data_IF_874571433312
#
_entry.id   IF_874571433312
#
_cell.length_a   1.000
_cell.length_b   1.000
_cell.length_c   1.000
_cell.angle_alpha   90.00
_cell.angle_beta   90.00
_cell.angle_gamma   90.00
#
_symmetry.space_group_name_H-M   'P 1'
#
loop_
_entity.id
_entity.type
_entity.pdbx_description
1 polymer ?
#
# COMPACT_ATOMS: atom_id res chain seq x y z
N UNK A 1 9.71 -3.63 22.88
CA UNK A 1 10.09 -4.81 22.63
C UNK A 1 9.18 -4.80 21.10
N UNK A 2 7.99 -4.68 20.85
CA UNK A 2 7.48 -4.79 19.55
C UNK A 2 7.92 -4.52 18.23
N UNK A 3 8.78 -3.08 18.26
CA UNK A 3 10.08 -2.50 17.38
C UNK A 3 11.21 -3.59 17.26
N UNK A 4 11.66 -3.63 18.21
CA UNK A 4 13.06 -4.86 17.82
C UNK A 4 12.53 -6.24 17.60
N UNK A 5 11.28 -7.06 18.17
CA UNK A 5 11.56 -7.60 17.68
C UNK A 5 11.08 -8.31 16.11
N UNK A 6 10.11 -7.11 15.33
CA UNK A 6 10.04 -6.98 14.35
C UNK A 6 11.09 -6.73 13.32
N UNK A 7 11.84 -5.64 13.64
CA UNK A 7 12.75 -5.44 13.25
C UNK A 7 13.84 -6.34 12.87
N UNK A 8 14.39 -7.05 14.30
CA UNK A 8 15.27 -8.45 14.07
C UNK A 8 14.69 -9.59 13.36
N UNK A 9 12.89 -9.75 12.92
CA UNK A 9 13.10 -10.68 12.07
C UNK A 9 12.96 -10.59 10.86
N UNK A 10 12.98 -8.78 10.20
CA UNK A 10 12.83 -8.78 8.90
C UNK A 10 14.62 -8.02 8.28
N UNK A 11 15.43 -8.61 9.81
CA UNK A 11 16.84 -8.23 9.50
C UNK A 11 17.56 -6.97 9.49
N UNK A 12 16.72 -6.03 10.25
CA UNK A 12 17.11 -4.95 10.14
C UNK A 12 17.31 -4.38 11.46
N UNK A 13 18.43 -3.47 11.59
CA UNK A 13 19.09 -3.44 13.02
C UNK A 13 17.78 -1.65 14.10
N UNK A 14 17.23 -2.59 14.93
CA UNK A 14 16.71 -1.30 15.65
C UNK A 14 17.37 -0.55 16.32
N UNK A 15 17.41 0.68 15.85
CA UNK A 15 18.70 1.26 16.83
C UNK A 15 18.48 2.13 17.85
N UNK A 16 17.28 2.35 18.21
CA UNK A 16 16.65 3.26 19.52
C UNK A 16 15.59 3.22 19.72
N UNK A 17 15.25 3.08 20.48
CA UNK A 17 13.19 2.82 20.70
C UNK A 17 13.53 3.59 22.19
N UNK A 18 12.51 4.68 22.16
CA UNK A 18 12.24 5.48 23.62
C UNK A 18 10.40 5.59 23.49
N UNK A 19 10.50 6.20 25.12
CA UNK A 19 8.84 5.82 25.46
C UNK A 19 8.70 7.16 26.07
N UNK A 20 7.73 8.28 25.96
CA UNK A 20 7.68 9.56 26.75
C UNK A 20 6.72 9.44 26.89
N UNK A 21 5.83 10.02 28.39
CA UNK A 21 4.76 9.95 28.82
C UNK A 21 4.35 11.52 29.04
N UNK A 22 2.76 11.71 29.05
CA UNK A 22 2.59 13.20 29.02
C UNK A 22 1.11 12.90 29.44
N UNK A 23 0.53 13.82 30.31
CA UNK A 23 -0.78 13.82 30.68
C UNK A 23 -1.95 13.64 29.52
N UNK A 24 -1.51 14.72 28.69
CA UNK A 24 -2.28 14.71 27.37
C UNK A 24 -2.68 13.58 26.73
N UNK A 25 -2.03 12.75 26.87
CA UNK A 25 -1.96 11.58 26.20
C UNK A 25 -2.91 10.41 26.72
N UNK A 26 -3.20 10.54 28.09
CA UNK A 26 -4.36 9.56 29.08
C UNK A 26 -5.10 8.52 28.29
N UNK A 27 -5.91 9.22 27.04
CA UNK A 27 -6.91 8.47 26.15
C UNK A 27 -6.40 7.80 25.29
N UNK A 28 -4.63 8.10 25.04
CA UNK A 28 -4.77 7.59 23.26
C UNK A 28 -2.99 7.42 23.34
N UNK A 29 -2.37 6.49 22.89
CA UNK A 29 -0.88 6.37 22.68
C UNK A 29 -0.63 6.88 21.32
N UNK A 30 0.30 7.93 21.11
CA UNK A 30 0.86 7.73 19.68
C UNK A 30 2.47 6.64 19.38
N UNK A 31 2.31 6.04 18.35
CA UNK A 31 3.67 5.62 17.97
C UNK A 31 3.92 6.68 16.85
N UNK A 32 5.33 6.88 16.60
CA UNK A 32 6.20 7.05 15.54
C UNK A 32 7.16 5.91 15.16
N UNK A 33 7.41 5.92 13.81
CA UNK A 33 8.66 5.08 13.44
C UNK A 33 9.52 5.65 12.43
N UNK A 34 10.41 5.43 12.33
CA UNK A 34 11.06 5.68 11.27
C UNK A 34 12.81 4.95 10.96
N UNK A 35 12.99 4.87 9.72
CA UNK A 35 13.49 4.47 9.35
C UNK A 35 14.47 4.85 7.98
N UNK A 36 15.81 4.70 8.48
CA UNK A 36 17.04 5.46 7.42
C UNK A 36 17.85 4.10 6.56
N UNK A 37 17.99 4.36 5.24
CA UNK A 37 18.17 3.80 4.27
C UNK A 37 18.77 4.33 3.23
N UNK A 38 19.86 3.42 2.81
CA UNK A 38 20.68 4.36 1.38
C UNK A 38 20.63 3.40 0.43
N UNK A 39 20.70 3.72 -0.51
CA UNK A 39 20.59 2.75 -1.66
C UNK A 39 21.20 4.01 -2.80
N UNK A 40 22.35 3.09 -4.45
CA UNK A 40 22.78 3.80 -5.53
C UNK A 40 21.39 4.77 -5.93
N UNK A 41 21.72 5.80 -6.36
CA UNK A 41 21.70 7.26 -6.58
C UNK A 41 20.64 6.71 -7.84
N UNK A 42 21.09 6.09 -9.33
CA UNK A 42 20.36 5.41 -10.11
C UNK A 42 18.96 3.98 -9.92
N UNK A 43 18.87 4.00 -8.50
CA UNK A 43 18.02 2.92 -8.39
C UNK A 43 16.40 3.90 -7.44
N UNK A 44 16.80 4.91 -7.58
CA UNK A 44 16.10 5.85 -7.11
C UNK A 44 14.89 6.14 -8.57
N UNK A 45 14.17 5.32 -8.28
CA UNK A 45 13.48 6.06 -9.24
C UNK A 45 11.81 6.66 -8.62
N UNK A 46 10.99 7.20 -9.41
CA UNK A 46 9.82 7.78 -9.64
C UNK A 46 9.65 8.04 -10.96
N UNK A 47 9.17 7.45 -11.37
CA UNK A 47 9.02 7.54 -12.86
C UNK A 47 7.53 7.85 -13.01
N UNK A 48 6.82 8.68 -14.01
CA UNK A 48 5.32 8.73 -14.61
C UNK A 48 5.01 7.51 -15.45
N UNK A 49 3.86 6.72 -15.09
CA UNK A 49 3.38 5.55 -15.62
C UNK A 49 2.83 5.73 -17.06
N UNK A 50 2.86 4.85 -17.65
CA UNK A 50 2.40 5.40 -19.31
C UNK A 50 1.06 4.25 -19.59
N UNK A 51 0.52 4.55 -20.35
CA UNK A 51 -0.64 3.77 -20.65
C UNK A 51 -0.25 2.49 -21.42
N UNK A 52 -0.76 1.36 -20.53
CA UNK A 52 -0.73 -0.17 -21.29
C UNK A 52 0.23 -0.66 -20.22
N UNK A 53 0.90 -0.16 -18.99
CA UNK A 53 1.59 -0.41 -18.03
C UNK A 53 0.92 -1.27 -17.37
N UNK A 54 1.10 -2.00 -16.50
CA UNK A 54 0.32 -3.02 -15.69
C UNK A 54 1.06 -2.87 -13.96
N UNK A 55 0.27 -3.29 -13.21
CA UNK A 55 0.12 -3.05 -11.63
C UNK A 55 0.39 -4.64 -11.44
N UNK A 56 1.12 -4.89 -10.60
CA UNK A 56 1.29 -6.09 -10.33
C UNK A 56 1.28 -6.07 -8.54
N UNK A 57 0.82 -7.06 -7.93
CA UNK A 57 0.76 -6.93 -6.53
C UNK A 57 1.02 -8.05 -6.05
N UNK A 58 2.23 -7.62 -5.06
CA UNK A 58 2.95 -8.37 -4.35
C UNK A 58 2.84 -8.77 -2.69
N UNK A 59 3.27 -10.25 -2.59
CA UNK A 59 3.33 -10.33 -0.93
C UNK A 59 1.75 -10.93 -0.51
N UNK A 60 1.78 -10.74 0.82
CA UNK A 60 0.46 -11.09 1.29
C UNK A 60 -0.66 -11.17 0.65
N UNK A 61 -1.70 -11.86 0.91
CA UNK A 61 -3.06 -12.19 0.73
C UNK A 61 -3.71 -11.40 1.71
N UNK A 62 -4.94 -10.78 0.55
CA UNK A 62 -5.91 -9.85 1.72
C UNK A 62 -6.90 -10.74 2.63
N UNK A 63 -7.25 -10.03 3.49
CA UNK A 63 -8.44 -10.52 4.56
C UNK A 63 -8.82 -8.92 5.35
N UNK A 64 -9.69 -9.16 6.16
CA UNK A 64 -10.32 -7.80 6.91
C UNK A 64 -9.17 -7.48 8.22
N UNK A 65 -8.33 -7.01 7.68
CA UNK A 65 -7.07 -6.46 8.27
C UNK A 65 -7.18 -5.14 7.95
N UNK A 66 -7.12 -4.11 9.09
CA UNK A 66 -7.17 -3.18 8.78
C UNK A 66 -8.36 -2.09 8.68
N UNK A 67 -9.64 -2.78 8.64
CA UNK A 67 -10.58 -2.34 7.51
C UNK A 67 -11.35 -1.16 8.75
N UNK A 68 -11.32 0.26 8.31
CA UNK A 68 -11.54 1.23 9.12
C UNK A 68 -10.58 2.01 10.30
N UNK A 69 -9.10 1.09 9.85
CA UNK A 69 -8.46 1.62 11.08
C UNK A 69 -8.09 3.06 10.82
N UNK A 70 -7.73 3.45 9.77
CA UNK A 70 -7.26 5.20 9.33
C UNK A 70 -8.29 6.04 10.14
N UNK A 71 -9.76 5.76 9.86
CA UNK A 71 -10.90 6.18 10.24
C UNK A 71 -10.93 6.15 12.09
N UNK A 72 -10.81 4.86 12.46
CA UNK A 72 -10.74 4.66 14.25
C UNK A 72 -9.76 4.99 14.68
N UNK A 73 -8.42 5.63 14.17
CA UNK A 73 -7.61 5.83 14.90
C UNK A 73 -7.66 7.38 15.21
N UNK A 74 -8.70 7.51 14.41
CA UNK A 74 -8.73 9.48 14.56
C UNK A 74 -10.04 9.31 15.28
N UNK A 75 -10.72 8.18 15.97
CA UNK A 75 -12.03 8.63 17.09
C UNK A 75 -12.01 8.30 18.39
N UNK A 76 -12.55 9.01 19.60
CA UNK A 76 -12.35 8.72 20.74
C UNK A 76 -12.51 7.05 21.03
N UNK A 77 -11.84 6.31 21.73
CA UNK A 77 -11.88 4.92 22.15
C UNK A 77 -12.42 4.74 23.58
N UNK A 78 -13.30 4.50 23.95
CA UNK A 78 -13.80 3.13 24.88
C UNK A 78 -13.65 1.57 25.18
N UNK A 79 -14.26 1.49 26.43
CA UNK A 79 -13.76 0.02 26.92
C UNK A 79 -14.46 -1.27 25.78
N UNK A 80 -15.58 -0.37 24.98
CA UNK A 80 -16.21 -1.29 23.86
C UNK A 80 -15.79 -0.91 22.36
N UNK A 81 -15.03 -0.25 22.46
CA UNK A 81 -13.64 -0.36 21.08
C UNK A 81 -12.90 -1.03 21.28
N UNK A 82 -12.37 -2.46 22.55
CA UNK A 82 -11.39 -3.59 22.28
C UNK A 82 -12.43 -4.38 21.95
N UNK A 83 -13.96 -4.75 22.21
CA UNK A 83 -14.92 -5.68 21.47
C UNK A 83 -14.72 -5.52 20.08
N UNK A 84 -15.07 -4.11 19.58
CA UNK A 84 -15.22 -3.79 17.71
C UNK A 84 -14.51 -3.74 17.38
N UNK A 85 -13.13 -2.95 17.59
CA UNK A 85 -12.47 -2.62 16.54
C UNK A 85 -11.04 -3.96 16.16
N UNK A 86 -11.43 -5.30 16.13
CA UNK A 86 -10.86 -6.08 15.61
C UNK A 86 -10.75 -6.68 14.35
N UNK A 87 -11.42 -5.93 13.26
CA UNK A 87 -10.37 -5.88 12.09
C UNK A 87 -10.33 -4.47 11.63
N UNK A 88 -10.38 -3.74 12.68
CA UNK A 88 -9.47 -2.34 12.26
C UNK A 88 -7.86 -2.70 12.51
N UNK A 89 -7.46 -3.78 13.16
CA UNK A 89 -6.11 -4.21 13.60
C UNK A 89 -5.58 -4.54 12.28
N UNK A 90 -4.15 -3.23 12.02
CA UNK A 90 -2.79 -4.61 11.17
C UNK A 90 -2.27 -5.61 11.54
N UNK A 91 -2.15 -6.74 11.20
CA UNK A 91 -1.32 -7.96 11.88
C UNK A 91 -0.59 -7.47 10.92
N UNK A 92 1.33 -7.48 11.11
CA UNK A 92 2.21 -7.31 10.76
C UNK A 92 2.82 -9.13 10.15
N UNK A 93 3.23 -8.90 9.17
CA UNK A 93 4.19 -10.48 8.84
C UNK A 93 5.49 -10.23 8.38
N UNK A 94 6.20 -10.20 9.15
CA UNK A 94 7.65 -9.79 8.98
C UNK A 94 8.84 -10.87 8.16
N UNK A 95 7.85 -12.10 7.61
CA UNK A 95 8.24 -13.35 7.06
C UNK A 95 8.10 -12.79 5.46
N UNK A 96 7.00 -12.44 5.17
CA UNK A 96 6.75 -11.46 4.13
C UNK A 96 7.59 -10.21 3.76
N UNK A 97 7.34 -9.43 4.77
CA UNK A 97 7.96 -8.54 4.85
C UNK A 97 9.73 -8.21 4.24
N UNK A 98 10.18 -9.34 4.31
CA UNK A 98 11.76 -10.20 4.35
C UNK A 98 11.76 -10.83 3.49
N UNK A 99 11.12 -11.17 2.31
CA UNK A 99 11.14 -11.88 1.18
C UNK A 99 10.97 -10.45 0.14
N UNK A 100 9.99 -9.81 0.29
CA UNK A 100 10.04 -8.48 -0.60
C UNK A 100 10.95 -7.04 -0.45
N UNK A 101 11.24 -7.45 0.74
CA UNK A 101 13.05 -6.36 1.04
C UNK A 101 14.17 -7.22 0.13
N UNK A 102 14.46 -8.85 0.06
CA UNK A 102 15.09 -9.24 -1.11
C UNK A 102 15.06 -9.24 -2.18
N UNK A 103 13.50 -9.22 -2.62
CA UNK A 103 13.40 -8.91 -3.85
C UNK A 103 13.71 -7.64 -4.66
N UNK A 104 13.14 -6.46 -3.72
CA UNK A 104 13.54 -5.28 -4.27
C UNK A 104 15.22 -4.90 -4.12
N UNK A 105 15.96 -5.54 -3.26
CA UNK A 105 17.53 -5.56 -3.73
C UNK A 105 18.25 -5.92 -4.88
N UNK A 106 17.27 -6.87 -5.64
CA UNK A 106 17.34 -7.37 -6.67
C UNK A 106 17.71 -6.34 -7.52
N UNK A 107 19.21 -5.75 -7.96
CA UNK A 107 19.06 -4.46 -9.16
C UNK A 107 18.08 -4.76 -10.47
N UNK A 108 17.89 -5.83 -11.03
CA UNK A 108 17.56 -5.82 -11.90
C UNK A 108 15.78 -5.98 -12.08
N UNK A 109 15.25 -6.20 -10.62
CA UNK A 109 13.75 -6.06 -10.67
C UNK A 109 13.46 -4.32 -10.36
N UNK A 110 14.20 -3.77 -9.21
CA UNK A 110 14.31 -2.37 -8.95
C UNK A 110 14.40 -1.31 -10.28
N UNK A 111 15.34 -2.23 -11.01
CA UNK A 111 15.45 -1.07 -12.51
C UNK A 111 14.61 -1.41 -13.04
N UNK A 112 13.29 -2.45 -12.73
CA UNK A 112 12.01 -2.32 -14.04
C UNK A 112 10.75 -1.77 -13.60
N UNK A 113 10.75 -1.68 -12.08
CA UNK A 113 9.94 -1.01 -11.37
C UNK A 113 9.96 0.66 -11.95
N UNK A 114 8.71 1.01 -12.62
CA UNK A 114 8.72 2.17 -13.09
C UNK A 114 8.13 3.39 -11.70
N UNK A 115 7.29 2.48 -10.95
CA UNK A 115 6.76 3.43 -9.79
C UNK A 115 5.83 2.21 -8.73
N UNK A 116 6.15 2.35 -7.19
CA UNK A 116 5.68 1.62 -6.33
C UNK A 116 5.44 2.47 -5.40
N UNK A 117 4.12 1.42 -4.33
CA UNK A 117 3.82 1.79 -3.03
C UNK A 117 3.10 1.02 -2.23
N UNK A 118 3.75 0.70 -1.04
CA UNK A 118 3.72 -0.18 -0.06
C UNK A 118 1.97 -0.23 0.30
N UNK A 119 1.62 -1.02 1.05
CA UNK A 119 -0.05 -0.77 1.78
C UNK A 119 -0.13 -0.64 2.82
N UNK A 120 -0.64 0.55 3.05
CA UNK A 120 -1.10 0.79 4.31
C UNK A 120 -2.37 1.33 4.72
N UNK A 121 -2.73 2.58 5.10
CA UNK A 121 -4.02 3.08 5.12
C UNK A 121 -4.71 2.94 3.51
N UNK A 122 -5.68 2.64 3.85
CA UNK A 122 -6.74 2.65 2.47
C UNK A 122 -6.65 1.79 1.79
N UNK A 123 -6.00 0.84 1.70
CA UNK A 123 -5.18 -0.71 0.91
C UNK A 123 -5.45 -0.73 -0.38
N UNK A 124 -6.24 -1.16 -1.53
CA UNK A 124 -6.31 -0.92 -2.42
C UNK A 124 -6.32 -0.05 -3.31
N UNK A 125 -7.40 0.75 -3.02
CA UNK A 125 -7.84 2.15 -3.30
C UNK A 125 -6.61 3.19 -3.46
N UNK A 126 -6.00 3.34 -1.96
CA UNK A 126 -4.32 4.23 -2.33
C UNK A 126 -3.18 3.50 -2.78
N UNK A 127 -2.75 2.36 -2.67
CA UNK A 127 -1.84 1.72 -2.80
C UNK A 127 -1.74 1.52 -4.42
N UNK A 128 -3.02 0.79 -5.04
CA UNK A 128 -3.31 0.76 -6.16
C UNK A 128 -3.12 2.33 -7.03
N UNK A 129 -4.62 2.65 -6.45
CA UNK A 129 -5.53 4.38 -7.00
C UNK A 129 -4.33 5.23 -6.95
N UNK A 130 -3.56 5.07 -6.81
CA UNK A 130 -2.57 6.61 -6.37
C UNK A 130 -1.31 6.54 -7.30
N UNK A 131 -0.73 5.32 -7.61
CA UNK A 131 0.08 4.97 -8.76
C UNK A 131 0.12 5.20 -10.13
N UNK A 132 -1.36 5.95 -11.06
CA UNK A 132 -1.23 6.94 -11.56
C UNK A 132 -2.61 7.24 -12.02
N UNK A 133 -2.70 8.71 -12.96
CA UNK A 133 -3.83 9.24 -12.72
C UNK A 133 -5.25 8.55 -13.98
N UNK A 134 -4.98 7.36 -14.47
CA UNK A 134 -6.13 7.04 -15.22
C UNK A 134 -5.43 5.21 -14.63
N UNK A 135 -6.75 4.21 -14.05
CA UNK A 135 -6.31 2.99 -14.00
C UNK A 135 -7.90 2.39 -13.92
N UNK A 136 -7.43 0.97 -13.95
CA UNK A 136 -8.80 0.11 -14.52
C UNK A 136 -7.90 -1.35 -13.45
N UNK A 137 -8.49 -1.37 -12.50
CA UNK A 137 -8.46 -2.02 -11.26
C UNK A 137 -8.96 -3.42 -11.29
N UNK A 138 -8.80 -4.45 -11.39
CA UNK A 138 -9.54 -5.76 -11.10
C UNK A 138 -9.45 -6.30 -9.59
N UNK A 139 -10.53 -6.15 -8.57
CA UNK A 139 -10.65 -6.14 -7.31
C UNK A 139 -10.90 -7.64 -7.43
N UNK A 140 -10.97 -8.84 -8.72
CA UNK A 140 -11.07 -9.86 -8.42
C UNK A 140 -10.00 -11.19 -8.97
N UNK A 141 -8.81 -10.23 -9.32
CA UNK A 141 -7.69 -10.88 -9.18
C UNK A 141 -7.02 -10.64 -7.96
N UNK A 142 -7.30 -9.82 -6.97
CA UNK A 142 -6.80 -9.60 -5.67
C UNK A 142 -6.71 -11.10 -4.55
N UNK A 143 -5.77 -11.63 -4.39
CA UNK A 143 -5.50 -12.89 -3.49
C UNK A 143 -6.17 -12.73 -2.12
N UNK A 144 -6.51 -13.52 -1.44
CA UNK A 144 -7.47 -13.28 -0.54
C UNK A 144 -7.02 -14.54 0.19
N UNK A 145 -7.49 -14.54 1.18
CA UNK A 145 -6.96 -15.40 2.77
C UNK A 145 -7.97 -16.19 2.71
N UNK A 146 -8.89 -15.89 2.65
CA UNK A 146 -10.79 -16.47 2.81
C UNK A 146 -11.60 -15.83 1.60
N UNK A 147 -12.56 -16.87 1.47
CA UNK A 147 -13.90 -16.36 0.75
C UNK A 147 -14.59 -15.95 1.59
N UNK A 148 -15.75 -14.87 0.75
CA UNK A 148 -16.41 -14.04 1.15
C UNK A 148 -16.22 -12.50 1.36
N UNK A 149 -15.02 -12.19 0.76
CA UNK A 149 -14.79 -10.43 0.96
C UNK A 149 -15.51 -9.91 -0.41
N UNK A 150 -16.28 -8.49 0.49
CA UNK A 150 -17.15 -8.10 -0.87
C UNK A 150 -16.01 -7.21 -1.55
N UNK A 151 -16.09 -6.36 -2.56
CA UNK A 151 -15.69 -5.51 -3.16
C UNK A 151 -14.96 -4.55 -2.17
N UNK A 152 -15.74 -4.11 -1.88
CA UNK A 152 -15.48 -2.60 -0.38
C UNK A 152 -14.14 -3.18 0.26
N UNK A 153 -14.78 -4.28 0.82
CA UNK A 153 -13.50 -4.80 2.00
C UNK A 153 -12.08 -5.56 1.08
N UNK A 154 -12.35 -5.60 -0.02
CA UNK A 154 -11.31 -6.14 -1.13
C UNK A 154 -10.16 -4.22 -1.50
N UNK A 155 -11.43 -3.67 -1.36
CA UNK A 155 -10.71 -1.84 -2.05
C UNK A 155 -9.93 -1.86 -0.78
N UNK A 156 -10.54 -1.72 0.24
CA UNK A 156 -10.13 -0.67 1.97
C UNK A 156 -9.62 -1.68 2.20
N UNK A 157 -9.07 -3.08 2.45
CA UNK A 157 -8.59 -3.42 3.62
C UNK A 157 -6.93 -3.31 3.26
N UNK A 158 -6.72 -2.98 4.53
CA UNK A 158 -5.19 -2.87 4.82
C UNK A 158 -4.04 -4.06 5.53
N UNK A 159 -4.69 -5.38 4.80
CA UNK A 159 -3.48 -6.29 4.99
C UNK A 159 -2.32 -6.18 4.70
N UNK A 160 -1.21 -5.84 5.73
CA UNK A 160 0.12 -5.68 5.41
C UNK A 160 1.37 -6.84 4.75
N UNK A 161 2.35 -6.19 4.57
CA UNK A 161 3.58 -6.68 3.99
C UNK A 161 3.27 -7.06 2.40
N UNK A 162 2.35 -5.94 1.87
CA UNK A 162 1.96 -5.88 0.43
C UNK A 162 2.87 -5.11 -0.30
N UNK A 163 3.14 -4.68 -1.70
CA UNK A 163 3.81 -3.80 -2.60
C UNK A 163 3.06 -4.08 -3.97
N UNK A 164 2.44 -3.03 -4.36
CA UNK A 164 1.90 -2.69 -5.42
C UNK A 164 2.75 -2.07 -6.54
N UNK A 165 3.59 -2.35 -7.73
CA UNK A 165 4.76 -1.69 -8.44
C UNK A 165 3.65 -2.09 -9.81
N UNK A 166 4.13 -0.54 -10.45
CA UNK A 166 3.91 -0.47 -12.02
C UNK A 166 5.42 -1.10 -12.76
N UNK A 167 4.95 -1.74 -13.50
CA UNK A 167 5.83 -2.30 -15.00
C UNK A 167 5.51 -2.28 -16.09
N UNK A 168 6.67 -2.29 -17.06
CA UNK A 168 5.89 -2.61 -18.43
C UNK A 168 5.74 -4.30 -18.71
N UNK A 169 4.18 -3.97 -19.28
CA UNK A 169 3.79 -5.63 -19.83
C UNK A 169 5.04 -6.65 -20.13
N UNK A 170 5.71 -6.17 -20.91
CA UNK A 170 7.59 -7.54 -21.28
C UNK A 170 8.09 -7.87 -20.24
N UNK A 171 8.07 -7.48 -18.70
CA UNK A 171 8.83 -7.52 -17.80
C UNK A 171 8.50 -8.24 -16.31
N UNK A 172 6.65 -8.82 -17.11
CA UNK A 172 5.67 -8.87 -16.15
C UNK A 172 6.37 -10.75 -15.78
N UNK A 173 6.54 -11.32 -16.57
CA UNK A 173 7.00 -12.74 -16.58
C UNK A 173 8.69 -12.86 -15.72
N UNK A 174 9.09 -11.59 -15.95
CA UNK A 174 10.96 -11.64 -15.46
C UNK A 174 10.75 -11.19 -13.43
N UNK A 175 9.92 -10.74 -13.41
CA UNK A 175 9.19 -10.01 -12.31
C UNK A 175 8.50 -10.98 -11.36
N UNK A 176 7.56 -11.81 -11.81
CA UNK A 176 7.15 -13.32 -11.37
C UNK A 176 8.61 -14.37 -11.35
N UNK A 177 8.84 -14.66 -12.23
CA UNK A 177 10.10 -15.30 -11.95
C UNK A 177 10.94 -15.56 -10.84
N UNK A 178 10.93 -13.73 -10.73
CA UNK A 178 12.32 -13.37 -9.22
C UNK A 178 10.95 -13.18 -7.89
N UNK A 179 9.86 -12.85 -8.05
CA UNK A 179 8.95 -13.68 -6.98
C UNK A 179 8.94 -14.78 -6.43
N UNK A 180 8.69 -15.88 -7.29
CA UNK A 180 8.84 -17.19 -7.28
C UNK A 180 10.12 -17.77 -5.98
N UNK A 181 11.37 -17.30 -6.61
CA UNK A 181 12.55 -17.58 -6.13
C UNK A 181 12.55 -17.05 -4.83
N UNK A 182 11.86 -16.02 -3.98
CA UNK A 182 12.05 -15.42 -2.80
C UNK A 182 10.24 -16.14 -2.05
N UNK A 183 9.63 -17.36 -2.99
CA UNK A 183 8.11 -17.26 -2.15
C UNK A 183 7.46 -16.37 -2.31
N UNK A 184 7.00 -15.53 -2.88
CA UNK A 184 6.36 -14.46 -2.76
C UNK A 184 5.09 -14.66 -3.83
N UNK A 185 3.81 -14.73 -3.65
CA UNK A 185 2.83 -14.59 -4.24
C UNK A 185 2.92 -13.06 -5.16
N UNK A 186 2.13 -12.85 -6.40
CA UNK A 186 2.27 -12.00 -7.38
C UNK A 186 0.92 -12.48 -8.38
N UNK A 187 0.36 -10.64 -8.39
CA UNK A 187 -1.00 -11.15 -9.20
C UNK A 187 -0.64 -9.66 -10.29
N UNK A 188 -1.34 -9.96 -11.22
CA UNK A 188 -1.81 -8.36 -12.11
C UNK A 188 -3.16 -8.30 -11.46
N UNK A 189 -3.24 -6.61 -11.06
CA UNK A 189 -4.27 -6.20 -10.00
C UNK A 189 -5.03 -5.46 -10.91
N UNK A 190 -4.08 -4.27 -11.90
CA UNK A 190 -4.78 -3.19 -12.94
C UNK A 190 -3.93 -2.95 -14.07
N UNK A 191 -4.46 -1.95 -14.94
CA UNK A 191 -3.76 -1.58 -16.26
C UNK A 191 -3.67 0.00 -16.11
N UNK A 192 -2.71 0.24 -16.64
CA UNK A 192 -2.27 1.96 -16.71
C UNK A 192 -4.17 2.63 -17.95
N UNK A 193 -4.77 3.97 -17.54
CA UNK A 193 -5.04 4.16 -18.84
C UNK A 193 -4.56 5.40 -19.18
N UNK A 194 -5.18 5.90 -20.36
CA UNK A 194 -5.35 7.50 -20.31
C UNK A 194 -6.84 8.24 -20.31
N UNK A 195 -7.20 7.61 -19.47
CA UNK A 195 -8.84 7.91 -19.80
C UNK A 195 -9.01 8.99 -18.07
N UNK A 196 -7.82 9.27 -17.66
CA UNK A 196 -7.90 10.27 -16.42
C UNK A 196 -8.68 9.70 -15.13
N UNK A 197 -9.13 8.75 -15.08
CA UNK A 197 -9.95 8.21 -14.06
C UNK A 197 -9.55 6.59 -13.10
N UNK A 198 -10.21 6.87 -12.53
CA UNK A 198 -9.97 5.38 -11.51
C UNK A 198 -11.41 4.72 -11.16
N UNK A 199 -11.06 3.50 -12.21
CA UNK A 199 -12.16 2.49 -11.83
C UNK A 199 -11.89 1.21 -11.73
N UNK A 200 -12.62 1.12 -10.62
CA UNK A 200 -12.29 -0.48 -9.88
C UNK A 200 -13.96 -1.06 -10.12
N UNK A 201 -13.43 -2.95 -10.59
CA UNK A 201 -14.34 -3.78 -11.04
C UNK A 201 -14.22 -4.81 -9.87
N UNK A 202 -15.45 -5.58 -9.57
CA UNK A 202 -15.44 -6.44 -9.31
C UNK A 202 -16.68 -6.99 -9.50
N UNK A 203 -16.73 -8.49 -9.77
CA UNK A 203 -18.10 -9.44 -10.61
C UNK A 203 -18.20 -9.06 -11.64
N UNK A 204 -17.89 -8.51 -12.56
CA UNK A 204 -18.15 -7.86 -13.63
C UNK A 204 -18.23 -6.46 -13.91
N UNK A 205 -18.81 -5.62 -12.54
CA UNK A 205 -19.36 -4.51 -12.24
C UNK A 205 -18.29 -3.43 -12.47
N UNK A 206 -18.34 -2.24 -12.31
CA UNK A 206 -17.92 -1.14 -12.04
C UNK A 206 -18.02 -0.95 -10.53
N UNK A 207 -17.56 -0.96 -9.34
CA UNK A 207 -18.13 -0.59 -8.33
C UNK A 207 -17.32 0.93 -8.28
N UNK A 208 -16.31 1.63 -8.53
CA UNK A 208 -16.23 2.44 -8.35
C UNK A 208 -15.65 3.24 -9.98
N UNK A 209 -16.13 4.36 -10.49
CA UNK A 209 -15.98 4.82 -11.72
C UNK A 209 -15.71 6.55 -11.48
N UNK A 210 -14.54 7.21 -11.16
CA UNK A 210 -14.46 8.43 -10.63
C UNK A 210 -13.42 9.29 -11.38
N UNK A 211 -13.40 10.54 -11.94
CA UNK A 211 -12.99 11.21 -12.71
C UNK A 211 -11.48 11.48 -12.02
N UNK A 212 -10.45 11.65 -12.40
CA UNK A 212 -9.09 11.67 -11.01
C UNK A 212 -9.38 13.26 -11.03
N UNK A 213 -9.86 14.23 -11.50
CA UNK A 213 -10.06 15.86 -11.19
C UNK A 213 -11.00 15.87 -10.09
N UNK A 214 -11.92 15.20 -9.67
CA UNK A 214 -12.76 14.85 -8.32
C UNK A 214 -12.34 14.55 -7.53
N UNK A 215 -11.33 13.54 -7.47
CA UNK A 215 -10.55 12.72 -6.24
C UNK A 215 -9.49 13.74 -5.62
N UNK A 216 -8.75 14.45 -6.73
CA UNK A 216 -7.67 15.48 -6.82
C UNK A 216 -7.81 16.82 -6.02
N UNK A 217 -9.47 17.39 -6.41
CA UNK A 217 -10.15 18.53 -5.75
C UNK A 217 -10.93 18.52 -4.77
N UNK A 218 -11.04 16.73 -3.92
CA UNK A 218 -12.55 16.23 -3.63
C UNK A 218 -13.73 17.24 -4.03
N UNK A 219 -13.59 17.10 -5.11
CA UNK A 219 -15.12 17.96 -5.93
C UNK A 219 -15.03 19.67 -5.94
N UNK A 220 -14.04 20.14 -5.46
CA UNK A 220 -13.97 21.36 -4.96
C UNK A 220 -12.86 22.09 -5.93
N UNK A 221 -12.77 23.22 -7.00
CA UNK A 221 -11.33 23.83 -7.57
C UNK A 221 -11.05 24.82 -6.63
N UNK A 222 -9.78 24.15 -6.16
CA UNK A 222 -9.29 25.63 -4.87
C UNK A 222 -7.85 25.95 -5.81
N UNK A 223 -7.86 27.35 -5.50
CA UNK A 223 -7.05 28.74 -5.91
C UNK A 223 -6.17 29.19 -4.50
N UNK A 224 -4.54 29.19 -4.97
CA UNK A 224 -4.30 30.24 -4.18
C UNK A 224 -2.71 31.01 -5.10
N UNK A 225 -2.74 32.03 -4.70
CA UNK A 225 -1.68 32.63 -5.45
C UNK A 225 -0.49 32.80 -4.37
N UNK A 226 0.68 32.37 -4.94
CA UNK A 226 1.75 32.19 -3.86
C UNK A 226 2.91 33.38 -4.63
N UNK A 227 3.45 34.07 -4.06
CA UNK A 227 4.55 34.79 -4.38
C UNK A 227 5.77 34.32 -3.44
N UNK A 228 6.47 34.03 -4.81
CA UNK A 228 8.15 33.69 -4.19
C UNK A 228 9.09 34.76 -4.05
N UNK A 229 9.71 35.16 -2.70
CA UNK A 229 10.69 36.38 -2.90
C UNK A 229 11.96 35.49 -3.04
N UNK A 230 12.72 35.85 -4.00
CA UNK A 230 14.34 35.33 -3.46
C UNK A 230 15.12 36.13 -3.10
#
# INVERSE_FOLDING_TARGET
HGFSSYGNQIGLTTGYVHEIYDDGYVAKRMELGAVVAAAPKEQVKRLEPLKDHIVLLIGGRTGRDGIGGATGSSKSHDVKSIETAGAEVQKGNPVEERKIQRLFRNKEVSEKVVRCNDFGAGGVCVAVGELAPGLVIDLDAVLKKYEGLTGTELAISESQERMAIVIDEKDADFIKAECAKENLEVVQVAVVTDQNRLVMKHMGEDIVNISRDFLDAAGAKRYQDVKITL
#
